data_IF_396267811199
#
_entry.id   IF_396267811199
#
_cell.length_a   1.000
_cell.length_b   1.000
_cell.length_c   1.000
_cell.angle_alpha   90.00
_cell.angle_beta   90.00
_cell.angle_gamma   90.00
#
_symmetry.space_group_name_H-M   'P 1'
#
loop_
_entity.id
_entity.type
_entity.pdbx_description
1 polymer ?
#
# COMPACT_ATOMS: atom_id res chain seq x y z
N UNK A 1 -2.71 14.77 6.58
CA UNK A 1 -2.98 13.37 5.98
C UNK A 1 -4.41 13.50 5.10
N UNK A 2 -4.41 14.04 3.71
CA UNK A 2 -5.44 14.02 2.97
C UNK A 2 -6.11 12.66 2.20
N UNK A 3 -7.31 12.35 2.26
CA UNK A 3 -7.80 11.16 2.38
C UNK A 3 -8.72 11.06 0.91
N UNK A 4 -7.87 11.65 0.02
CA UNK A 4 -8.54 11.74 -1.48
C UNK A 4 -8.73 10.41 -2.34
N UNK A 5 -9.38 10.84 -3.56
CA UNK A 5 -9.52 9.82 -4.44
C UNK A 5 -8.66 9.93 -5.56
N UNK A 6 -8.21 11.32 -6.22
CA UNK A 6 -7.04 11.35 -7.22
C UNK A 6 -6.18 10.92 -7.20
N UNK A 7 -5.37 10.25 -8.22
CA UNK A 7 -3.96 9.61 -8.40
C UNK A 7 -3.42 10.89 -8.46
N UNK A 8 -1.86 10.79 -7.48
CA UNK A 8 -0.96 12.01 -7.55
C UNK A 8 0.25 11.71 -8.72
N UNK A 9 0.50 12.97 -9.55
CA UNK A 9 1.09 12.52 -10.98
C UNK A 9 2.58 13.03 -10.09
N UNK A 10 3.28 12.40 -9.88
CA UNK A 10 4.67 13.68 -9.38
C UNK A 10 5.85 13.13 -10.75
N UNK A 11 6.44 14.68 -10.87
CA UNK A 11 7.35 14.04 -12.31
C UNK A 11 9.02 14.31 -11.53
N UNK A 12 9.51 13.18 -11.92
CA UNK A 12 10.72 13.25 -11.66
C UNK A 12 11.65 14.33 -12.61
N UNK A 13 12.55 15.16 -11.81
CA UNK A 13 13.26 15.97 -12.42
C UNK A 13 14.52 15.48 -13.34
N UNK A 14 15.00 14.24 -13.96
CA UNK A 14 15.39 13.59 -14.06
C UNK A 14 15.03 13.36 -15.56
N UNK A 15 13.50 13.35 -15.71
CA UNK A 15 12.27 12.89 -16.93
C UNK A 15 11.36 11.64 -16.19
N UNK A 16 10.20 11.50 -16.62
CA UNK A 16 9.11 10.79 -16.79
C UNK A 16 8.23 11.17 -15.24
N UNK A 17 7.36 10.05 -15.07
CA UNK A 17 5.93 10.43 -13.93
C UNK A 17 5.62 9.36 -13.67
N UNK A 18 5.92 9.27 -12.17
CA UNK A 18 5.71 7.97 -11.21
C UNK A 18 4.08 8.92 -10.64
N UNK A 19 2.92 7.58 -10.78
CA UNK A 19 1.87 8.00 -10.51
C UNK A 19 1.31 7.23 -9.49
N UNK A 20 1.14 7.84 -8.23
CA UNK A 20 0.77 7.04 -6.77
C UNK A 20 -0.60 7.21 -7.06
N UNK A 21 -1.27 5.63 -6.80
CA UNK A 21 -2.56 5.45 -7.13
C UNK A 21 -3.16 5.32 -5.85
N UNK A 22 -3.86 5.52 -5.17
CA UNK A 22 -4.39 5.31 -3.87
C UNK A 22 -5.27 4.21 -3.65
N UNK A 23 -4.85 3.07 -2.99
CA UNK A 23 -6.36 2.11 -2.93
C UNK A 23 -6.66 1.71 -1.85
N UNK A 24 -7.45 0.66 -1.32
CA UNK A 24 -7.80 0.21 0.12
C UNK A 24 -7.34 -1.15 0.03
N UNK A 25 -6.96 -1.60 1.17
CA UNK A 25 -6.45 -3.04 0.92
C UNK A 25 -7.64 -3.75 1.10
N UNK A 26 -7.43 -5.13 0.26
CA UNK A 26 -8.46 -6.25 0.17
C UNK A 26 -9.94 -5.55 -0.05
N UNK A 27 -10.02 -4.60 -0.28
CA UNK A 27 -11.38 -3.74 -1.10
C UNK A 27 -11.01 -3.88 -2.72
N UNK A 28 -12.37 -4.62 -3.38
CA UNK A 28 -12.63 -4.22 -4.71
C UNK A 28 -13.09 -2.62 -5.25
N UNK A 29 -11.80 -2.19 -5.89
CA UNK A 29 -11.99 -0.59 -6.37
C UNK A 29 -12.60 -0.48 -7.28
N UNK A 30 -14.07 0.39 -7.04
CA UNK A 30 -14.99 0.38 -8.59
C UNK A 30 -14.47 0.62 -9.21
N UNK A 31 -15.13 0.52 -10.57
CA UNK A 31 -14.50 0.21 -12.05
C UNK A 31 -14.03 2.48 -12.36
N UNK A 32 -14.83 2.91 -11.72
CA UNK A 32 -14.48 4.43 -12.08
C UNK A 32 -13.62 5.15 -11.02
N UNK A 33 -13.24 4.24 -10.42
CA UNK A 33 -11.88 4.66 -9.14
C UNK A 33 -10.63 3.93 -10.06
N UNK A 34 -10.53 3.81 -10.91
CA UNK A 34 -9.28 2.44 -11.63
C UNK A 34 -8.79 3.52 -11.92
N UNK A 35 -7.22 3.79 -12.73
CA UNK A 35 -6.73 4.37 -13.41
C UNK A 35 -6.67 4.33 -14.88
N UNK A 36 -7.12 5.37 -15.17
CA UNK A 36 -7.22 5.21 -16.66
C UNK A 36 -5.91 6.33 -17.53
N UNK A 37 -5.21 6.52 -17.06
CA UNK A 37 -3.73 6.64 -17.74
C UNK A 37 -2.82 5.70 -18.73
N UNK A 38 -2.07 5.32 -19.52
CA UNK A 38 -1.29 4.80 -20.24
C UNK A 38 -0.01 5.27 -19.11
N UNK A 39 0.37 3.60 -19.14
CA UNK A 39 1.73 3.28 -18.06
C UNK A 39 2.47 2.39 -18.49
N UNK A 40 3.92 2.40 -18.14
CA UNK A 40 4.84 1.62 -19.24
C UNK A 40 5.24 0.46 -18.14
N UNK A 41 6.00 0.62 -16.80
CA UNK A 41 5.78 -0.29 -15.93
C UNK A 41 4.93 -0.17 -14.31
N UNK A 42 5.17 -1.09 -13.87
CA UNK A 42 4.32 -1.36 -12.49
C UNK A 42 5.41 -1.57 -11.71
N UNK A 43 5.50 -0.68 -10.24
CA UNK A 43 5.94 -1.44 -9.11
C UNK A 43 4.97 -1.20 -8.05
N UNK A 44 5.38 -2.53 -7.70
CA UNK A 44 4.32 -3.16 -6.42
C UNK A 44 5.38 -3.21 -5.36
N UNK A 45 4.46 -2.18 -3.92
CA UNK A 45 5.08 -2.38 -2.74
C UNK A 45 5.26 -2.97 -1.84
N UNK A 46 5.52 -4.27 -2.37
CA UNK A 46 6.46 -5.03 -1.36
C UNK A 46 7.73 -5.90 -1.93
N UNK A 47 8.03 -7.28 -2.00
CA UNK A 47 8.92 -7.67 -2.28
C UNK A 47 8.65 -8.34 -3.42
N UNK A 48 9.76 -9.15 -4.33
CA UNK A 48 10.15 -9.74 -5.22
C UNK A 48 9.05 -11.00 -5.07
N UNK A 49 8.77 -11.60 -4.05
CA UNK A 49 8.07 -12.92 -3.53
C UNK A 49 6.37 -12.69 -3.69
N UNK A 50 6.49 -11.78 -3.40
CA UNK A 50 4.86 -10.94 -3.73
C UNK A 50 3.94 -11.68 -4.73
N UNK A 51 3.91 -11.63 -5.94
CA UNK A 51 3.51 -12.31 -6.95
C UNK A 51 3.20 -13.67 -6.44
N UNK A 52 4.07 -14.46 -6.01
CA UNK A 52 4.32 -16.21 -5.59
C UNK A 52 3.03 -16.05 -4.54
N UNK A 53 3.03 -15.42 -3.36
CA UNK A 53 2.17 -15.21 -2.15
C UNK A 53 0.99 -15.14 -3.11
N UNK A 54 0.57 -14.31 -3.39
CA UNK A 54 -0.51 -14.12 -3.91
C UNK A 54 -1.25 -15.25 -4.93
N UNK A 55 -0.39 -16.44 -5.69
CA UNK A 55 -0.98 -17.62 -6.31
C UNK A 55 -1.41 -18.27 -5.39
N UNK A 56 -0.56 -18.24 -4.41
CA UNK A 56 -1.29 -19.01 -2.55
C UNK A 56 -1.75 -19.38 -2.51
N UNK A 57 -2.43 -17.68 -2.26
CA UNK A 57 -3.88 -17.29 -1.89
C UNK A 57 -5.10 -17.18 -2.62
N UNK A 58 -4.69 -17.21 -3.93
CA UNK A 58 -5.51 -17.56 -5.22
C UNK A 58 -6.09 -18.74 -4.79
N UNK A 59 -4.98 -19.65 -5.01
CA UNK A 59 -5.30 -21.11 -4.76
C UNK A 59 -6.08 -21.88 -3.42
N UNK A 60 -5.75 -21.03 -2.24
CA UNK A 60 -5.94 -21.30 -0.77
C UNK A 60 -7.87 -20.92 -1.30
N UNK A 61 -7.88 -19.48 -1.52
CA UNK A 61 -9.09 -19.13 -2.26
C UNK A 61 -10.43 -20.28 -2.70
N UNK A 62 -9.95 -20.56 -4.36
CA UNK A 62 -10.31 -21.89 -5.21
C UNK A 62 -10.65 -22.86 -4.40
N UNK A 63 -10.05 -23.64 -3.31
CA UNK A 63 -10.50 -24.49 -2.42
C UNK A 63 -11.38 -24.94 -1.27
N UNK A 64 -11.13 -23.04 -1.00
CA UNK A 64 -11.99 -22.73 0.11
C UNK A 64 -12.33 -21.44 0.07
N UNK A 65 -13.64 -21.01 -0.45
CA UNK A 65 -13.92 -19.43 -0.42
C UNK A 65 -13.71 -18.69 1.27
N UNK A 66 -13.15 -17.73 1.28
CA UNK A 66 -13.09 -17.14 2.19
C UNK A 66 -12.19 -17.43 3.55
N UNK A 67 -11.44 -18.36 2.98
CA UNK A 67 -10.15 -19.13 4.20
C UNK A 67 -9.42 -18.02 4.25
N UNK A 68 -8.74 -17.26 3.72
CA UNK A 68 -7.43 -15.83 3.52
C UNK A 68 -8.00 -14.91 4.82
N UNK A 69 -9.34 -14.90 4.81
CA UNK A 69 -9.64 -13.75 5.45
C UNK A 69 -10.01 -14.33 7.02
N UNK A 70 -10.52 -15.47 6.92
CA UNK A 70 -11.13 -15.93 8.19
C UNK A 70 -9.75 -15.97 8.95
N UNK A 71 -8.40 -17.02 8.11
CA UNK A 71 -7.15 -16.92 9.04
C UNK A 71 -7.09 -15.49 9.63
N UNK A 72 -6.63 -14.38 8.72
CA UNK A 72 -6.03 -13.28 8.79
C UNK A 72 -7.12 -12.42 9.97
N UNK A 73 -8.18 -12.46 10.22
CA UNK A 73 -9.23 -12.29 11.20
C UNK A 73 -8.63 -13.11 12.92
N UNK A 74 -8.44 -14.51 12.47
CA UNK A 74 -7.91 -15.35 13.46
C UNK A 74 -6.49 -14.91 14.65
N UNK A 75 -5.95 -14.77 13.54
CA UNK A 75 -4.31 -14.05 13.55
C UNK A 75 -4.65 -12.85 14.44
N UNK A 76 -5.31 -11.80 14.12
CA UNK A 76 -5.87 -11.24 14.97
C UNK A 76 -5.00 -9.63 15.14
N UNK A 77 -4.61 -9.24 15.65
CA UNK A 77 -4.07 -7.50 16.30
C UNK A 77 -4.80 -6.38 15.59
N UNK A 78 -3.53 -5.46 14.94
CA UNK A 78 -4.47 -4.44 13.94
C UNK A 78 -5.40 -5.14 12.72
N UNK A 79 -4.39 -5.80 11.84
CA UNK A 79 -4.77 -6.17 10.62
C UNK A 79 -6.40 -7.26 10.92
N UNK A 80 -6.37 -8.03 11.75
CA UNK A 80 -7.15 -8.89 12.17
C UNK A 80 -9.01 -7.84 12.70
N UNK A 81 -8.19 -6.89 13.12
CA UNK A 81 -9.42 -5.86 13.76
C UNK A 81 -10.29 -5.12 12.26
N UNK A 82 -8.89 -5.23 11.58
CA UNK A 82 -9.16 -3.87 10.31
C UNK A 82 -10.01 -5.00 9.51
N UNK A 83 -9.81 -5.87 9.35
CA UNK A 83 -10.52 -7.21 8.40
C UNK A 83 -11.99 -7.09 9.18
N UNK A 84 -12.24 -7.47 10.25
CA UNK A 84 -13.40 -7.69 10.68
C UNK A 84 -14.09 -6.30 10.64
N UNK A 85 -13.69 -5.02 10.92
CA UNK A 85 -14.06 -3.93 11.43
C UNK A 85 -14.84 -3.59 9.40
N UNK A 86 -14.04 -4.12 8.40
CA UNK A 86 -14.40 -3.50 6.70
C UNK A 86 -15.67 -4.60 6.43
N UNK A 87 -15.63 -6.02 7.06
CA UNK A 87 -16.65 -6.47 6.58
C UNK A 87 -18.06 -6.19 7.17
N UNK A 88 -18.54 -5.24 7.81
CA UNK A 88 -19.44 -4.73 8.70
C UNK A 88 -19.70 -3.25 7.65
N UNK A 89 -18.69 -3.23 6.35
CA UNK A 89 -18.93 -1.89 5.78
C UNK A 89 -20.07 -2.86 4.38
N UNK A 90 -21.28 -1.97 4.54
CA UNK A 90 -21.74 -2.23 3.22
C UNK A 90 -21.84 -1.71 2.10
N UNK A 91 -22.53 -2.57 0.82
CA UNK A 91 -22.28 -1.99 -0.63
C UNK A 91 -21.02 -1.79 -1.05
N UNK A 92 -19.90 -2.29 -0.42
CA UNK A 92 -18.51 -2.84 -1.35
C UNK A 92 -18.29 -4.76 -0.85
N UNK A 93 -17.50 -4.95 -2.02
CA UNK A 93 -16.78 -6.19 -1.57
C UNK A 93 -15.41 -5.91 -1.29
N UNK A 94 -15.44 -6.41 0.00
CA UNK A 94 -14.28 -6.15 0.82
C UNK A 94 -13.70 -7.89 1.16
N UNK A 95 -12.60 -7.63 2.22
CA UNK A 95 -11.86 -8.87 2.61
C UNK A 95 -11.75 -9.73 1.60
N UNK A 96 -11.28 -9.53 0.23
CA UNK A 96 -10.28 -10.31 -0.73
C UNK A 96 -9.30 -10.16 -1.00
N UNK A 97 -9.13 -11.37 -1.13
CA UNK A 97 -7.69 -12.09 -1.11
C UNK A 97 -7.56 -13.28 -2.20
N UNK A 98 -6.74 -12.67 -3.06
CA UNK A 98 -5.29 -11.52 -2.47
C UNK A 98 -5.66 -10.24 -3.17
N UNK A 99 -4.86 -9.31 -2.46
CA UNK A 99 -5.03 -7.43 -2.64
C UNK A 99 -5.61 -7.52 -3.68
N UNK A 100 -7.06 -7.14 -4.19
CA UNK A 100 -7.33 -7.26 -5.77
C UNK A 100 -6.65 -6.35 -6.41
N UNK A 101 -6.55 -5.03 -6.13
CA UNK A 101 -6.04 -3.95 -7.09
C UNK A 101 -4.64 -4.28 -7.40
N UNK A 102 -3.58 -4.31 -6.45
CA UNK A 102 -2.66 -4.77 -6.59
C UNK A 102 -2.47 -5.85 -7.70
N UNK A 103 -3.01 -7.32 -7.22
CA UNK A 103 -3.22 -7.95 -8.16
C UNK A 103 -3.67 -7.77 -9.88
N UNK A 104 -4.48 -7.03 -9.86
CA UNK A 104 -5.28 -6.83 -10.62
C UNK A 104 -4.20 -6.01 -11.94
N UNK A 105 -3.84 -5.14 -11.14
CA UNK A 105 -2.19 -3.93 -12.01
C UNK A 105 -1.26 -5.13 -12.45
N UNK A 106 -0.48 -6.03 -11.78
CA UNK A 106 0.07 -7.42 -11.77
C UNK A 106 0.01 -7.90 -13.02
N UNK A 107 -1.42 -8.34 -12.83
CA UNK A 107 -1.93 -9.48 -14.30
C UNK A 107 -2.33 -8.28 -15.48
N UNK A 108 -2.58 -7.34 -15.49
CA UNK A 108 -2.69 -6.38 -16.37
C UNK A 108 -0.78 -5.85 -16.81
N UNK A 109 -0.15 -5.70 -16.19
CA UNK A 109 1.39 -5.73 -16.66
C UNK A 109 1.85 -7.06 -17.54
N UNK A 110 1.86 -8.18 -16.33
CA UNK A 110 2.12 -9.36 -17.34
C UNK A 110 1.76 -9.65 -18.39
N UNK A 111 0.23 -9.36 -18.60
CA UNK A 111 -0.67 -9.93 -19.90
C UNK A 111 0.19 -8.19 -21.18
N UNK A 112 0.39 -7.69 -20.71
CA UNK A 112 0.98 -6.69 -21.70
C UNK A 112 2.36 -6.59 -21.60
N UNK A 113 3.12 -7.22 -21.38
CA UNK A 113 4.77 -7.51 -21.34
C UNK A 113 5.07 -5.92 -20.64
N UNK A 114 5.00 -5.50 -19.65
CA UNK A 114 5.34 -4.13 -19.02
C UNK A 114 6.18 -4.39 -18.00
N UNK A 115 6.91 -3.93 -17.42
CA UNK A 115 7.94 -3.75 -16.95
C UNK A 115 7.67 -4.12 -15.17
N UNK A 116 8.03 -4.91 -14.34
CA UNK A 116 7.89 -5.32 -13.25
C UNK A 116 8.65 -4.66 -12.06
N UNK A 117 8.27 -3.98 -10.62
CA UNK A 117 9.66 -3.41 -10.24
C UNK A 117 9.02 -3.38 -8.71
N UNK A 118 10.06 -3.78 -7.48
CA UNK A 118 9.26 -3.91 -6.23
C UNK A 118 10.17 -3.21 -5.45
N UNK A 119 9.01 -2.45 -4.80
CA UNK A 119 9.99 -1.46 -4.10
C UNK A 119 10.73 -1.65 -2.18
N UNK A 120 10.23 -2.55 -2.26
CA UNK A 120 10.84 -3.32 -0.85
C UNK A 120 11.53 -4.55 -1.00
N UNK A 121 12.91 -3.91 -0.88
CA UNK A 121 14.24 -4.82 -1.21
C UNK A 121 14.28 -6.04 -0.86
N UNK A 122 14.62 -7.28 -1.41
CA UNK A 122 15.02 -8.56 -1.08
C UNK A 122 15.70 -8.78 0.12
N UNK A 123 15.43 -10.00 0.73
CA UNK A 123 15.49 -10.36 1.91
C UNK A 123 17.52 -10.53 1.97
N UNK A 124 18.06 -11.08 1.37
CA UNK A 124 19.10 -10.72 0.77
C UNK A 124 20.05 -9.54 1.08
N UNK A 125 19.38 -8.31 0.56
CA UNK A 125 20.17 -6.86 1.50
C UNK A 125 20.47 -6.81 2.57
N UNK A 126 21.91 -6.72 3.31
CA UNK A 126 21.88 -6.73 4.31
C UNK A 126 21.38 -5.65 5.42
N UNK A 127 21.59 -4.43 4.45
CA UNK A 127 20.82 -3.10 5.08
C UNK A 127 19.50 -2.90 5.23
N UNK A 128 18.83 -4.09 4.63
CA UNK A 128 17.72 -3.95 4.69
C UNK A 128 17.02 -5.31 5.83
N UNK A 129 17.63 -6.16 6.21
CA UNK A 129 17.75 -6.96 7.34
C UNK A 129 18.06 -6.69 8.67
N UNK A 130 18.99 -5.44 8.23
CA UNK A 130 19.42 -4.56 9.34
C UNK A 130 18.33 -3.31 10.20
N UNK A 131 17.82 -3.48 8.89
CA UNK A 131 16.34 -2.48 9.00
C UNK A 131 15.65 -3.22 9.95
N UNK A 132 14.82 -4.39 9.17
CA UNK A 132 13.62 -4.72 9.76
C UNK A 132 14.61 -5.32 11.00
N UNK A 133 15.33 -5.53 11.93
CA UNK A 133 15.41 -5.76 13.16
C UNK A 133 15.89 -4.65 13.67
N UNK A 134 15.71 -3.30 13.25
CA UNK A 134 15.62 -2.54 14.40
C UNK A 134 14.29 -2.01 14.47
N UNK A 135 13.36 -2.07 13.64
CA UNK A 135 11.93 -1.92 13.12
C UNK A 135 11.10 -3.05 14.40
N UNK A 136 11.61 -4.44 14.17
CA UNK A 136 11.09 -5.69 15.27
C UNK A 136 11.37 -4.76 16.35
N UNK A 137 12.85 -4.68 16.93
CA UNK A 137 13.35 -4.00 18.04
C UNK A 137 12.51 -2.86 18.96
N UNK A 138 12.30 -2.11 18.07
CA UNK A 138 10.95 -0.98 17.56
C UNK A 138 9.74 -0.97 18.35
N UNK A 139 9.14 -2.51 18.14
CA UNK A 139 7.88 -2.50 17.91
C UNK A 139 7.40 -3.36 18.89
N UNK A 140 9.06 -4.03 19.70
CA UNK A 140 9.07 -4.74 21.38
C UNK A 140 9.30 -4.07 22.52
N UNK A 141 9.03 -2.73 22.30
CA UNK A 141 9.98 -2.45 23.67
C UNK A 141 8.35 -2.12 24.85
N UNK A 142 8.60 -1.95 25.83
CA UNK A 142 7.55 -2.44 26.60
C UNK A 142 6.54 -1.19 27.34
N UNK A 143 6.64 -0.03 26.65
CA UNK A 143 5.99 0.75 26.23
C UNK A 143 4.75 0.84 25.10
N UNK A 144 5.49 -0.22 23.91
CA UNK A 144 4.97 -0.25 22.89
C UNK A 144 3.79 -1.53 23.13
N UNK A 145 4.25 -1.96 23.56
CA UNK A 145 3.70 -3.74 24.07
C UNK A 145 2.14 -3.61 24.73
N UNK A 146 2.27 -2.66 25.96
CA UNK A 146 1.09 -1.63 26.82
C UNK A 146 0.30 -1.16 25.71
N UNK A 147 0.43 -0.95 24.44
CA UNK A 147 -0.83 0.14 23.71
C UNK A 147 -1.16 -1.46 23.16
N UNK A 148 -0.99 -2.23 22.97
CA UNK A 148 -2.11 -3.50 22.45
C UNK A 148 -3.24 -3.51 23.39
N UNK A 149 -3.24 -3.16 24.61
CA UNK A 149 -3.79 -3.74 25.90
C UNK A 149 -4.69 -2.57 25.20
N UNK A 150 -4.19 -1.33 24.81
CA UNK A 150 -5.28 -0.46 24.51
C UNK A 150 -5.90 -0.08 23.14
N UNK A 151 -5.78 -1.38 22.16
CA UNK A 151 -5.72 -0.97 20.84
C UNK A 151 -7.43 -0.28 20.91
N UNK A 152 -8.47 -1.34 21.10
CA UNK A 152 -9.90 -1.02 20.58
C UNK A 152 -9.86 0.29 21.56
N UNK A 153 -9.60 1.39 22.48
CA UNK A 153 -9.66 2.69 22.42
C UNK A 153 -8.89 3.67 21.76
N UNK A 154 -7.80 3.17 21.17
CA UNK A 154 -6.93 4.05 20.27
C UNK A 154 -8.01 4.28 18.78
N UNK A 155 -8.54 2.61 18.34
CA UNK A 155 -8.91 2.81 17.02
C UNK A 155 -9.81 3.50 17.23
N UNK A 156 -10.69 3.31 18.12
CA UNK A 156 -12.11 4.05 18.18
C UNK A 156 -11.97 5.80 18.08
N UNK A 157 -10.77 6.40 18.69
CA UNK A 157 -10.43 7.72 18.61
C UNK A 157 -9.23 7.86 17.23
N UNK A 158 -8.64 7.03 16.84
CA UNK A 158 -8.26 7.28 14.78
C UNK A 158 -9.52 7.67 13.91
N UNK A 159 -10.38 6.21 13.99
CA UNK A 159 -11.15 6.41 13.11
C UNK A 159 -12.23 7.75 13.20
N UNK A 160 -12.41 8.44 14.38
CA UNK A 160 -13.68 9.49 14.46
C UNK A 160 -12.53 10.69 14.04
N UNK A 161 -11.23 10.63 14.22
CA UNK A 161 -10.27 11.52 13.05
C UNK A 161 -10.03 11.42 11.80
N UNK A 162 -10.04 10.02 11.53
CA UNK A 162 -9.78 10.14 9.64
C UNK A 162 -10.79 10.26 9.15
N UNK A 163 -12.53 9.88 9.80
CA UNK A 163 -13.55 10.51 8.77
C UNK A 163 -13.63 11.89 8.55
N UNK A 164 -12.60 12.45 9.19
CA UNK A 164 -12.76 14.16 8.73
C UNK A 164 -11.95 14.59 7.91
N UNK A 165 -10.80 13.51 7.46
CA UNK A 165 -9.75 13.77 6.44
C UNK A 165 -10.83 13.00 5.25
N UNK A 166 -11.43 12.12 5.22
CA UNK A 166 -11.83 11.47 4.25
C UNK A 166 -12.46 12.95 3.07
N UNK A 167 -12.45 12.60 1.66
CA UNK A 167 -12.91 13.44 1.14
C UNK A 167 -14.15 12.71 0.41
N UNK A 168 -15.23 13.42 0.14
CA UNK A 168 -16.23 13.09 -0.75
C UNK A 168 -15.77 12.77 -1.92
N UNK A 169 -16.26 11.39 -2.60
CA UNK A 169 -15.80 10.64 -3.65
C UNK A 169 -16.36 11.21 -5.07
N UNK A 170 -15.83 11.60 -6.09
CA UNK A 170 -16.37 11.99 -7.49
C UNK A 170 -17.36 11.59 -7.96
N UNK A 171 -17.66 10.12 -7.82
CA UNK A 171 -18.42 9.64 -8.48
C UNK A 171 -19.67 8.99 -7.70
N UNK A 172 -20.68 8.50 -8.43
CA UNK A 172 -22.03 7.73 -7.60
C UNK A 172 -21.53 6.27 -7.20
N UNK A 173 -20.01 5.90 -6.66
CA UNK A 173 -19.72 4.88 -5.81
C UNK A 173 -20.15 4.17 -5.09
N UNK A 174 -20.62 3.13 -4.72
CA UNK A 174 -21.15 2.14 -3.62
C UNK A 174 -20.73 2.99 -2.32
N UNK A 175 -21.83 3.06 -1.51
CA UNK A 175 -21.76 3.59 -0.29
C UNK A 175 -21.00 2.98 0.35
N UNK A 176 -20.42 2.95 0.98
CA UNK A 176 -19.26 2.32 2.07
C UNK A 176 -18.02 2.53 2.15
N UNK A 177 -17.45 2.97 0.63
CA UNK A 177 -15.64 3.50 0.25
C UNK A 177 -15.44 4.94 1.28
N UNK A 178 -16.19 5.33 1.58
CA UNK A 178 -15.59 6.60 2.98
C UNK A 178 -15.24 5.85 3.98
N UNK A 179 -16.17 4.73 4.19
CA UNK A 179 -16.14 4.44 5.49
C UNK A 179 -14.86 3.03 5.42
N UNK A 180 -14.69 2.91 4.38
CA UNK A 180 -13.81 1.72 3.97
C UNK A 180 -12.02 2.69 4.43
N UNK A 181 -12.35 3.82 3.58
CA UNK A 181 -10.91 4.26 3.90
C UNK A 181 -11.02 5.19 5.26
N UNK A 182 -11.56 5.21 5.80
CA UNK A 182 -11.10 5.77 6.95
C UNK A 182 -10.56 4.43 8.07
N UNK A 183 -11.30 3.42 7.66
CA UNK A 183 -10.78 2.11 8.77
C UNK A 183 -9.10 2.11 8.13
N UNK A 184 -8.97 2.02 6.54
CA UNK A 184 -7.41 1.62 6.30
C UNK A 184 -6.72 2.68 6.80
N UNK A 185 -7.30 3.84 6.28
CA UNK A 185 -6.69 5.02 6.75
C UNK A 185 -6.33 5.06 9.05
N UNK A 186 -7.09 4.63 9.31
CA UNK A 186 -6.85 4.10 11.10
C UNK A 186 -5.94 3.12 11.29
N UNK A 187 -5.93 1.69 10.25
CA UNK A 187 -5.27 0.60 10.60
C UNK A 187 -3.98 0.93 10.18
N UNK A 188 -3.90 1.86 8.58
CA UNK A 188 -2.18 2.52 8.37
C UNK A 188 -1.64 3.45 9.66
N UNK A 189 -2.74 4.03 10.02
CA UNK A 189 -1.92 5.48 11.14
C UNK A 189 -0.90 4.61 12.05
N UNK A 190 -2.22 3.36 12.83
CA UNK A 190 -1.97 2.80 14.22
C UNK A 190 -0.83 1.92 13.78
N UNK A 191 -0.31 1.03 12.37
CA UNK A 191 0.78 0.57 12.54
C UNK A 191 1.75 1.30 12.61
N UNK A 192 1.92 2.53 11.94
CA UNK A 192 2.73 3.77 11.94
C UNK A 192 3.45 3.75 13.38
N UNK A 193 2.13 4.38 14.57
CA UNK A 193 2.55 4.77 15.35
C UNK A 193 3.64 3.57 15.92
N UNK A 194 3.29 2.22 15.77
CA UNK A 194 4.12 0.83 16.22
C UNK A 194 5.41 0.90 15.99
N UNK A 195 5.94 1.53 14.97
CA UNK A 195 6.94 1.86 14.28
C UNK A 195 7.66 3.16 15.07
N UNK A 196 8.63 3.38 15.06
CA UNK A 196 9.37 5.02 15.49
C UNK A 196 9.28 5.91 14.00
N UNK A 197 9.32 7.12 14.14
CA UNK A 197 8.82 8.24 13.27
C UNK A 197 9.85 8.04 12.36
N UNK A 198 11.41 7.96 13.04
CA UNK A 198 12.45 7.91 11.95
C UNK A 198 12.95 6.56 11.36
N UNK A 199 12.33 5.66 11.20
CA UNK A 199 12.69 4.60 10.59
C UNK A 199 11.14 4.34 9.56
N UNK A 200 10.02 4.79 9.92
CA UNK A 200 9.09 5.18 8.96
C UNK A 200 9.58 6.41 8.21
N UNK A 201 10.36 7.35 7.90
CA UNK A 201 10.88 8.13 7.59
C UNK A 201 12.19 7.63 6.44
N UNK A 202 13.20 6.79 7.55
CA UNK A 202 14.04 5.79 6.52
C UNK A 202 13.51 4.64 5.55
N UNK A 203 12.37 4.10 6.03
CA UNK A 203 11.55 3.58 5.17
C UNK A 203 10.95 3.75 3.90
N UNK A 204 10.13 4.74 4.07
CA UNK A 204 9.76 5.86 2.85
C UNK A 204 10.90 6.26 1.80
N UNK A 205 11.78 6.75 2.31
CA UNK A 205 13.21 7.54 1.53
C UNK A 205 13.47 6.43 1.03
N UNK A 206 13.77 5.41 1.35
CA UNK A 206 14.11 3.86 0.85
C UNK A 206 13.51 3.46 -0.40
N UNK A 207 11.82 3.24 -0.24
CA UNK A 207 11.40 3.02 -1.24
C UNK A 207 10.49 4.16 -2.35
N UNK A 208 11.11 5.02 -2.15
CA UNK A 208 11.15 6.60 -2.79
C UNK A 208 12.43 6.38 -3.98
N UNK A 209 13.70 5.96 -3.34
CA UNK A 209 14.55 5.59 -4.22
C UNK A 209 14.81 4.44 -5.05
N UNK A 210 14.17 3.17 -4.97
CA UNK A 210 13.75 2.14 -5.33
C UNK A 210 12.83 2.75 -7.10
N UNK A 211 11.33 3.09 -6.04
CA UNK A 211 10.51 4.10 -7.28
C UNK A 211 11.43 4.79 -8.84
N UNK A 212 11.99 6.14 -8.04
CA UNK A 212 13.11 5.96 -8.80
C UNK A 212 13.90 5.25 -9.87
N UNK A 213 14.37 3.99 -9.15
CA UNK A 213 15.22 3.29 -9.47
C UNK A 213 14.35 2.70 -11.02
N UNK A 214 13.34 1.94 -10.68
CA UNK A 214 12.06 1.53 -11.61
C UNK A 214 12.21 2.72 -12.99
N UNK A 215 11.79 3.88 -12.62
CA UNK A 215 11.12 4.69 -13.48
C UNK A 215 12.86 5.53 -14.11
N UNK A 216 13.72 5.35 -13.52
CA UNK A 216 15.30 5.30 -14.27
C UNK A 216 15.18 4.34 -15.53
N UNK A 217 14.77 3.01 -15.05
CA UNK A 217 15.00 2.01 -16.47
C UNK A 217 14.18 1.88 -17.27
N UNK A 218 12.74 2.26 -17.10
CA UNK A 218 11.59 2.84 -17.61
C UNK A 218 11.97 3.90 -18.86
N UNK A 219 12.97 5.15 -18.14
CA UNK A 219 13.49 5.68 -19.56
C UNK A 219 14.27 5.34 -20.41
N UNK A 220 14.66 4.22 -20.23
CA UNK A 220 16.19 3.85 -21.26
C UNK A 220 15.30 3.78 -22.38
N UNK A 221 13.89 3.06 -22.39
CA UNK A 221 13.18 2.91 -23.63
C UNK A 221 11.99 4.02 -24.27
N UNK A 222 11.56 4.62 -23.01
CA UNK A 222 10.22 5.66 -22.98
C UNK A 222 10.79 7.43 -22.99
N UNK A 223 12.12 7.01 -22.97
CA UNK A 223 12.66 8.44 -22.32
C UNK A 223 11.43 9.39 -21.18
N UNK A 224 11.72 11.08 -21.36
CA UNK A 224 10.84 11.87 -20.64
C UNK A 224 9.20 10.97 -20.39
N UNK A 225 8.73 10.28 -21.48
CA UNK A 225 7.44 10.16 -21.36
C UNK A 225 7.00 8.73 -20.34
N UNK A 226 8.04 8.62 -19.65
CA UNK A 226 8.06 7.17 -19.07
C UNK A 226 7.10 7.44 -17.71
N UNK A 227 6.56 6.30 -17.56
CA UNK A 227 4.96 7.04 -16.57
C UNK A 227 5.22 5.06 -15.63
N UNK A 228 5.38 5.28 -14.65
CA UNK A 228 5.55 3.82 -13.65
C UNK A 228 4.15 4.29 -12.55
N UNK A 229 3.40 3.06 -12.65
CA UNK A 229 2.41 2.90 -12.04
C UNK A 229 2.80 2.41 -10.31
N UNK A 230 2.18 3.19 -9.64
CA UNK A 230 2.51 2.57 -7.94
C UNK A 230 1.04 3.08 -7.45
N UNK A 231 0.45 1.54 -7.52
CA UNK A 231 -0.59 1.09 -6.46
C UNK A 231 0.01 1.40 -4.93
N UNK A 232 -0.30 1.68 -4.55
CA UNK A 232 -0.20 2.14 -2.87
C UNK A 232 -1.01 2.51 -1.86
N UNK A 233 -1.19 2.22 -0.87
CA UNK A 233 -2.78 2.70 0.61
C UNK A 233 -3.01 3.77 0.14
N UNK A 234 -4.07 3.89 0.20
CA UNK A 234 -5.12 5.77 -0.19
C UNK A 234 -4.08 6.77 1.28
N UNK A 235 -3.86 6.22 2.21
CA UNK A 235 -3.51 6.96 3.36
C UNK A 235 -1.92 6.94 3.41
N UNK A 236 -0.87 6.33 2.44
CA UNK A 236 0.25 6.57 2.72
C UNK A 236 0.77 7.37 1.17
N UNK A 237 0.04 7.76 0.47
CA UNK A 237 0.21 8.66 -0.53
C UNK A 237 0.72 10.20 -0.34
N UNK A 238 0.91 10.54 0.59
CA UNK A 238 1.21 12.01 1.15
C UNK A 238 2.84 11.60 1.69
N UNK A 239 2.66 10.68 2.14
CA UNK A 239 4.48 10.52 2.78
C UNK A 239 5.75 9.59 1.44
N UNK A 240 4.71 8.83 1.02
CA UNK A 240 5.43 8.59 -0.21
C UNK A 240 5.88 10.01 -1.15
N UNK A 241 4.85 10.61 -1.20
CA UNK A 241 5.55 12.02 -1.94
C UNK A 241 6.15 12.79 -1.37
N UNK A 242 6.14 12.82 -0.41
CA UNK A 242 7.01 14.05 0.37
C UNK A 242 8.30 13.19 0.59
N UNK A 243 8.49 11.64 0.61
CA UNK A 243 9.90 11.13 0.48
C UNK A 243 10.45 11.14 -1.29
N UNK A 244 10.02 11.07 -1.77
CA UNK A 244 10.26 11.65 -3.54
C UNK A 244 10.26 12.76 -3.67
N UNK A 245 10.01 13.90 -3.09
CA UNK A 245 9.94 15.41 -3.05
C UNK A 245 11.52 15.38 -2.77
N UNK A 246 12.23 14.77 -1.72
CA UNK A 246 13.09 14.63 -1.18
C UNK A 246 14.59 14.54 -2.11
N UNK A 247 14.13 13.97 -3.07
CA UNK A 247 15.02 13.62 -4.31
C UNK A 247 16.16 12.38 -4.21
N UNK A 248 15.58 11.52 -3.38
CA UNK A 248 16.35 10.57 -2.53
C UNK A 248 17.47 9.77 -3.75
N UNK A 249 18.61 9.56 -3.68
CA UNK A 249 19.50 9.04 -4.54
C UNK A 249 18.74 7.64 -5.28
N UNK A 250 18.99 7.31 -6.66
CA UNK A 250 18.60 6.03 -7.15
C UNK A 250 19.07 5.24 -6.88
N UNK A 251 18.07 3.95 -6.44
CA UNK A 251 18.48 2.69 -5.99
C UNK A 251 18.42 1.33 -7.03
N UNK A 252 18.58 0.64 -7.59
CA UNK A 252 18.20 -0.36 -8.56
C UNK A 252 16.83 -0.99 -7.99
N UNK A 253 16.05 -0.99 -8.30
CA UNK A 253 14.67 -1.49 -8.38
C UNK A 253 14.76 -3.32 -9.08
N UNK A 254 14.95 -4.01 -7.91
CA UNK A 254 14.71 -5.88 -8.74
C UNK A 254 13.56 -6.09 -8.92
#
# INVERSE_FOLDING_TARGET
MNLDWEDIHWKDPDGGTIVLHGVLPTVVMPNGMRPRITWHGLAIMGSSEEPEVWDEEDKSESEDSGINLDSAILNGGLDGLYLEMLTWVEGLQVGKFPDPEPRRLHKAAVNHGRSLFFAEPDMDDEDWAEFLGKEAKAMTRPFKLLRIVFTSRRWRKCIKKMRKHVVDQPVREPDGLQAASALAATWWTLNRENSDEELNIEKDTRFAARLRGGLATLREDHGDDAVLMVPLQQASKESMLIALEKLPDVEESS
#
